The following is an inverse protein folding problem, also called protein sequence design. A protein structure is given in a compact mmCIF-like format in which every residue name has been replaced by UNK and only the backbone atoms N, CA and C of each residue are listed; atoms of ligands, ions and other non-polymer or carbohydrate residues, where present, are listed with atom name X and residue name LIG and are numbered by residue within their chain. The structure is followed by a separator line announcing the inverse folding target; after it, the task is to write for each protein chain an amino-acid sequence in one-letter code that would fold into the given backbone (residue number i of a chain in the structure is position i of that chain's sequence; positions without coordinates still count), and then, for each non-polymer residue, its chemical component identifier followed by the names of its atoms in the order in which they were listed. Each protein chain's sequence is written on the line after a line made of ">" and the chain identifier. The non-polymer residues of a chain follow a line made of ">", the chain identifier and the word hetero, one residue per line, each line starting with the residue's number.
data_IF_360711472523
#
_entry.id   IF_360711472523
#
_cell.length_a   1.000
_cell.length_b   1.000
_cell.length_c   1.000
_cell.angle_alpha   90.00
_cell.angle_beta   90.00
_cell.angle_gamma   90.00
#
_symmetry.space_group_name_H-M   'P 1'
#
loop_
_entity.id
_entity.type
_entity.pdbx_description
1 polymer ?
#
# COMPACT_ATOMS: atom_id res chain seq x y z
N UNK A 1 14.41 -55.97 5.73
CA UNK A 1 13.97 -57.21 6.22
C UNK A 1 15.21 -57.12 7.78
N UNK A 2 14.80 -57.09 8.85
CA UNK A 2 14.09 -57.32 9.74
C UNK A 2 13.25 -56.37 10.38
N UNK A 3 12.11 -56.64 10.84
CA UNK A 3 10.97 -56.76 11.53
C UNK A 3 10.96 -56.90 13.29
N UNK A 4 9.87 -56.63 13.67
CA UNK A 4 9.31 -57.28 15.13
C UNK A 4 9.51 -55.91 15.87
N UNK A 5 8.97 -55.75 17.01
CA UNK A 5 7.43 -56.42 17.59
C UNK A 5 6.76 -55.61 18.48
N UNK A 6 5.51 -55.85 18.30
CA UNK A 6 4.27 -55.36 19.58
C UNK A 6 4.90 -55.56 20.81
N UNK A 7 4.36 -54.84 21.83
CA UNK A 7 3.58 -55.62 23.26
C UNK A 7 2.89 -54.43 23.83
N UNK A 8 1.70 -55.20 23.99
CA UNK A 8 0.17 -54.62 24.79
C UNK A 8 0.55 -54.42 26.31
N UNK A 9 -0.28 -54.07 26.90
CA UNK A 9 -0.47 -54.16 28.24
C UNK A 9 -1.50 -52.99 28.50
N UNK A 10 -2.87 -53.03 28.91
CA UNK A 10 -3.38 -53.64 29.79
C UNK A 10 -3.87 -52.96 31.08
N UNK A 11 -5.33 -52.19 30.85
CA UNK A 11 -6.06 -51.67 31.75
C UNK A 11 -5.68 -51.76 33.54
N UNK A 12 -5.82 -50.50 34.09
CA UNK A 12 -6.88 -50.48 35.29
C UNK A 12 -7.44 -49.35 35.64
N UNK A 13 -9.28 -49.53 35.72
CA UNK A 13 -9.85 -48.48 36.25
C UNK A 13 -10.15 -48.67 37.18
N UNK A 14 -10.02 -47.37 38.25
CA UNK A 14 -10.35 -47.11 39.91
C UNK A 14 -11.33 -45.81 39.30
N UNK A 15 -12.87 -46.07 39.94
CA UNK A 15 -13.79 -44.83 40.12
C UNK A 15 -13.07 -45.00 41.60
N UNK A 16 -13.42 -43.54 41.81
CA UNK A 16 -13.31 -42.66 43.22
C UNK A 16 -14.34 -41.84 43.35
N UNK A 17 -15.34 -41.61 43.61
CA UNK A 17 -16.51 -41.07 44.49
C UNK A 17 -16.19 -39.59 44.71
N UNK A 18 -17.42 -38.92 43.99
CA UNK A 18 -17.50 -37.06 44.37
C UNK A 18 -17.61 -36.97 45.56
N UNK A 19 -17.34 -36.11 45.80
CA UNK A 19 -17.05 -35.31 47.05
C UNK A 19 -17.52 -33.33 46.84
N UNK A 20 -18.79 -33.23 47.31
CA UNK A 20 -19.34 -31.63 46.79
C UNK A 20 -18.45 -30.87 47.74
N UNK A 21 -17.77 -30.41 47.41
CA UNK A 21 -17.34 -29.04 48.45
C UNK A 21 -17.80 -28.01 48.00
N UNK A 22 -18.61 -26.68 48.24
CA UNK A 22 -18.71 -25.73 48.35
C UNK A 22 -17.69 -24.78 48.36
N UNK A 23 -17.17 -24.64 47.64
CA UNK A 23 -15.75 -23.39 48.18
C UNK A 23 -16.72 -22.20 47.77
N UNK A 24 -16.09 -20.99 48.74
CA UNK A 24 -16.73 -19.25 47.86
C UNK A 24 -15.84 -18.86 46.64
N UNK A 25 -17.03 -18.06 46.09
CA UNK A 25 -16.45 -17.40 44.88
C UNK A 25 -15.42 -16.38 45.37
N UNK A 26 -13.92 -16.56 45.13
CA UNK A 26 -12.93 -15.86 45.40
C UNK A 26 -13.42 -15.00 44.03
N UNK A 27 -13.49 -13.96 43.96
CA UNK A 27 -13.47 -13.19 42.88
C UNK A 27 -11.68 -13.16 42.43
N UNK A 28 -11.65 -13.48 41.54
CA UNK A 28 -10.15 -13.41 40.87
C UNK A 28 -10.68 -12.43 39.22
N UNK A 29 -9.50 -11.80 39.57
CA UNK A 29 -9.96 -10.21 38.85
C UNK A 29 -9.67 -10.57 36.97
N UNK A 30 -10.32 -10.60 36.26
CA UNK A 30 -10.65 -10.10 34.27
C UNK A 30 -9.31 -9.99 33.97
N UNK A 31 -7.96 -10.64 34.24
CA UNK A 31 -6.52 -10.18 33.17
C UNK A 31 -6.48 -10.85 32.32
N UNK A 32 -8.15 -11.82 31.91
CA UNK A 32 -7.43 -12.50 30.36
C UNK A 32 -8.49 -11.46 29.61
N UNK A 33 -9.37 -11.27 29.79
CA UNK A 33 -9.84 -9.94 28.97
C UNK A 33 -9.06 -8.57 28.30
N UNK A 34 -8.47 -8.37 29.69
CA UNK A 34 -7.77 -7.11 29.38
C UNK A 34 -6.37 -7.29 27.71
N UNK A 35 -5.97 -8.26 28.16
CA UNK A 35 -4.57 -8.87 27.55
C UNK A 35 -5.19 -8.62 25.81
N UNK A 36 -6.25 -9.67 26.06
CA UNK A 36 -7.37 -10.14 24.37
C UNK A 36 -7.65 -8.75 23.63
N UNK A 37 -7.83 -7.69 24.37
CA UNK A 37 -8.01 -6.67 24.24
C UNK A 37 -7.56 -5.76 23.52
N UNK A 38 -6.56 -5.60 24.08
CA UNK A 38 -5.30 -4.93 24.19
C UNK A 38 -4.06 -5.77 22.57
N UNK A 39 -4.44 -7.11 22.30
CA UNK A 39 -3.98 -7.81 21.20
C UNK A 39 -4.74 -7.16 20.23
N UNK A 40 -5.98 -7.32 20.27
CA UNK A 40 -7.12 -7.23 19.06
C UNK A 40 -6.82 -6.04 18.76
N UNK A 41 -6.69 -5.04 19.52
CA UNK A 41 -6.25 -3.14 19.17
C UNK A 41 -5.09 -3.17 18.60
N UNK A 42 -4.08 -3.79 19.07
CA UNK A 42 -2.65 -3.58 18.68
C UNK A 42 -2.83 -4.64 17.05
N UNK A 43 -3.80 -5.70 16.87
CA UNK A 43 -3.70 -6.42 15.49
C UNK A 43 -4.60 -5.07 14.87
N UNK A 44 -5.61 -4.77 14.86
CA UNK A 44 -6.43 -3.43 14.67
C UNK A 44 -5.28 -2.06 13.58
N UNK A 45 -4.04 -2.11 14.47
CA UNK A 45 -3.35 -0.92 13.98
C UNK A 45 -2.26 -1.36 13.05
N UNK A 46 -2.40 -2.94 12.54
CA UNK A 46 -1.50 -3.80 11.37
C UNK A 46 -2.53 -3.66 9.92
N UNK A 47 -1.83 -3.04 9.11
CA UNK A 47 -2.20 -2.99 7.78
C UNK A 47 -1.96 -4.33 7.07
N UNK A 48 -3.29 -5.37 7.12
CA UNK A 48 -3.02 -6.27 6.38
C UNK A 48 -4.10 -6.29 5.07
N UNK A 49 -3.54 -7.88 3.91
CA UNK A 49 -4.96 -7.64 3.12
C UNK A 49 -4.48 -8.71 1.79
N UNK A 50 -4.82 -8.36 0.98
CA UNK A 50 -4.36 -9.18 -0.24
C UNK A 50 -4.79 -8.09 -1.30
N UNK A 51 -4.52 -8.72 -2.70
CA UNK A 51 -4.99 -7.66 -4.30
C UNK A 51 -5.78 -8.42 -4.58
N UNK A 52 -7.03 -7.95 -5.20
CA UNK A 52 -8.12 -8.54 -5.62
C UNK A 52 -8.07 -7.52 -7.41
N UNK A 53 -7.70 -9.07 -8.33
CA UNK A 53 -7.83 -8.43 -9.92
C UNK A 53 -9.12 -8.16 -10.10
N UNK A 54 -9.29 -6.99 -11.21
CA UNK A 54 -10.39 -6.88 -11.31
C UNK A 54 -11.17 -7.27 -12.78
N UNK A 55 -12.53 -7.60 -12.86
CA UNK A 55 -13.25 -8.29 -14.16
C UNK A 55 -13.57 -7.17 -14.79
N UNK A 56 -12.19 -6.88 -15.70
CA UNK A 56 -12.42 -5.94 -16.99
C UNK A 56 -13.05 -7.16 -18.13
N UNK A 57 -13.76 -5.89 -18.76
CA UNK A 57 -14.51 -6.09 -20.18
C UNK A 57 -13.37 -6.60 -21.55
N UNK A 58 -12.15 -7.34 -21.45
CA UNK A 58 -11.73 -7.75 -22.71
C UNK A 58 -12.06 -8.63 -23.45
N UNK A 59 -12.82 -8.20 -25.08
CA UNK A 59 -12.47 -9.29 -26.24
C UNK A 59 -11.68 -10.59 -26.04
N UNK A 60 -12.28 -11.57 -26.56
CA UNK A 60 -11.42 -12.71 -26.49
C UNK A 60 -10.69 -12.29 -28.12
N UNK A 61 -9.51 -12.37 -27.64
CA UNK A 61 -8.41 -12.27 -28.75
C UNK A 61 -7.44 -13.19 -28.76
N UNK A 62 -6.96 -14.02 -30.22
CA UNK A 62 -6.57 -15.51 -30.35
C UNK A 62 -5.32 -15.22 -30.80
N UNK A 63 -4.90 -13.80 -30.97
CA UNK A 63 -3.94 -13.30 -31.79
C UNK A 63 -2.59 -13.14 -30.98
N UNK A 64 -0.98 -13.08 -31.84
CA UNK A 64 -0.53 -12.76 -30.46
C UNK A 64 0.01 -11.34 -30.20
N UNK A 65 -0.82 -10.31 -31.24
CA UNK A 65 -1.01 -9.33 -30.72
C UNK A 65 -1.75 -8.67 -29.99
N UNK A 66 -2.53 -9.55 -29.07
CA UNK A 66 -3.53 -9.16 -28.01
C UNK A 66 -2.75 -7.81 -27.09
N UNK A 67 -4.02 -6.99 -26.89
CA UNK A 67 -4.01 -6.05 -25.79
C UNK A 67 -3.87 -6.70 -24.32
N UNK A 68 -2.56 -6.32 -23.77
CA UNK A 68 -2.86 -6.94 -21.93
C UNK A 68 -3.04 -6.14 -21.27
N UNK A 69 -4.22 -5.90 -20.66
CA UNK A 69 -4.38 -5.18 -19.09
C UNK A 69 -4.71 -6.03 -18.34
N UNK A 70 -3.81 -5.35 -16.77
CA UNK A 70 -4.40 -6.00 -15.76
C UNK A 70 -4.53 -5.09 -14.70
N UNK A 71 -5.65 -4.80 -13.94
CA UNK A 71 -5.50 -3.64 -13.05
C UNK A 71 -6.02 -4.54 -11.87
N UNK A 72 -5.51 -4.46 -10.35
CA UNK A 72 -5.37 -5.28 -9.12
C UNK A 72 -5.47 -4.18 -7.99
N UNK A 73 -7.19 -4.52 -7.21
CA UNK A 73 -7.33 -3.47 -6.30
C UNK A 73 -6.75 -3.91 -4.80
N UNK A 74 -6.74 -2.97 -3.94
CA UNK A 74 -6.54 -3.90 -2.44
C UNK A 74 -7.63 -4.11 -1.60
N UNK A 75 -7.37 -5.20 -1.40
CA UNK A 75 -8.56 -5.87 -0.43
C UNK A 75 -7.92 -5.89 1.01
N UNK A 76 -8.24 -4.96 1.83
CA UNK A 76 -7.24 -5.19 3.50
C UNK A 76 -8.62 -5.01 4.31
N UNK A 77 -8.22 -5.14 6.12
CA UNK A 77 -8.19 -4.53 6.89
C UNK A 77 -9.15 -3.27 6.93
N UNK A 78 -8.80 -2.46 6.20
CA UNK A 78 -8.18 -1.05 6.97
C UNK A 78 -9.33 -0.48 5.39
N UNK A 79 -10.51 -0.24 5.16
CA UNK A 79 -11.11 0.18 4.28
C UNK A 79 -11.23 1.56 3.40
N UNK A 80 -10.76 2.37 4.34
CA UNK A 80 -10.37 3.34 3.61
C UNK A 80 -9.21 3.91 3.14
N UNK A 81 -8.14 2.68 3.24
CA UNK A 81 -7.01 3.10 2.74
C UNK A 81 -7.08 2.16 1.38
N UNK A 82 -8.32 0.88 1.11
CA UNK A 82 -8.33 0.48 -0.33
C UNK A 82 -8.98 1.23 -0.82
N UNK A 83 -10.37 2.30 -0.17
CA UNK A 83 -10.60 3.09 -1.14
C UNK A 83 -10.24 5.06 -1.69
N UNK A 84 -8.96 5.09 -0.87
CA UNK A 84 -7.92 5.82 -1.13
C UNK A 84 -6.88 5.46 -2.49
N UNK A 85 -6.45 3.88 -2.33
CA UNK A 85 -6.12 3.55 -3.55
C UNK A 85 -6.76 3.08 -4.61
N UNK A 86 -8.07 3.09 -4.27
CA UNK A 86 -8.96 2.68 -5.61
C UNK A 86 -9.15 4.41 -6.26
N UNK A 87 -9.51 5.32 -5.68
CA UNK A 87 -9.04 6.36 -5.98
C UNK A 87 -7.79 6.34 -6.56
N UNK A 88 -6.75 6.22 -6.67
CA UNK A 88 -5.29 6.56 -6.95
C UNK A 88 -5.30 5.41 -8.33
N UNK A 89 -5.65 4.22 -8.12
CA UNK A 89 -6.13 3.54 -9.52
C UNK A 89 -6.36 4.70 -10.57
N UNK A 90 -8.14 4.96 -10.63
CA UNK A 90 -8.29 5.96 -11.82
C UNK A 90 -7.44 7.42 -12.10
N UNK A 91 -7.02 7.74 -11.08
CA UNK A 91 -6.08 8.59 -11.28
C UNK A 91 -5.10 8.24 -12.44
N UNK A 92 -4.44 6.92 -12.03
CA UNK A 92 -3.43 6.60 -12.62
C UNK A 92 -4.14 6.45 -13.89
N UNK A 93 -5.01 5.28 -14.37
CA UNK A 93 -5.47 5.35 -15.50
C UNK A 93 -5.45 6.64 -16.45
N UNK A 94 -6.43 7.65 -15.47
CA UNK A 94 -6.78 9.11 -16.57
C UNK A 94 -5.55 9.46 -16.95
N UNK A 95 -4.54 9.83 -16.19
CA UNK A 95 -3.01 10.39 -16.64
C UNK A 95 -2.04 9.24 -17.75
N UNK A 96 -2.25 8.08 -17.88
CA UNK A 96 -1.61 6.88 -18.64
C UNK A 96 -2.44 7.04 -19.90
N UNK A 97 -3.94 6.69 -19.76
CA UNK A 97 -5.01 7.15 -20.60
C UNK A 97 -5.26 8.63 -21.61
N UNK A 98 -4.79 10.02 -21.00
CA UNK A 98 -5.17 10.99 -21.07
C UNK A 98 -6.46 11.18 -21.80
N UNK A 99 -7.29 10.45 -20.73
CA UNK A 99 -8.70 10.27 -20.60
C UNK A 99 -9.20 12.05 -19.89
N UNK A 100 -9.27 12.54 -20.42
CA UNK A 100 -10.13 14.04 -19.63
C UNK A 100 -10.99 13.62 -19.11
N UNK A 101 -11.83 13.76 -17.78
CA UNK A 101 -13.01 13.42 -17.31
C UNK A 101 -13.81 13.48 -17.94
N UNK A 102 -14.57 11.98 -18.28
CA UNK A 102 -15.81 12.13 -18.33
C UNK A 102 -16.54 12.28 -17.27
N UNK A 103 -17.54 13.91 -16.51
CA UNK A 103 -17.28 13.48 -15.48
C UNK A 103 -18.54 11.98 -14.97
N UNK A 104 -18.62 11.46 -13.93
CA UNK A 104 -19.69 10.51 -14.07
C UNK A 104 -21.21 11.34 -14.33
N UNK A 105 -21.70 10.55 -15.10
CA UNK A 105 -22.91 11.61 -15.32
C UNK A 105 -24.01 11.44 -13.74
N UNK A 106 -24.13 12.62 -13.35
CA UNK A 106 -25.34 13.16 -12.35
C UNK A 106 -26.35 12.04 -12.68
N UNK A 107 -26.27 11.27 -11.78
CA UNK A 107 -27.92 10.46 -11.46
C UNK A 107 -28.69 11.48 -11.12
N UNK A 108 -29.35 12.15 -11.65
CA UNK A 108 -29.89 13.46 -11.84
C UNK A 108 -31.13 12.75 -10.90
N UNK A 109 -31.20 13.41 -9.46
CA UNK A 109 -32.86 12.97 -8.87
C UNK A 109 -33.54 13.74 -9.42
N UNK A 110 -34.35 12.94 -10.09
CA UNK A 110 -35.60 12.96 -10.65
C UNK A 110 -36.49 13.66 -9.68
N UNK A 111 -36.89 14.47 -10.23
CA UNK A 111 -37.92 15.83 -9.65
C UNK A 111 -39.31 14.69 -9.41
N UNK A 112 -39.73 14.93 -8.13
CA UNK A 112 -41.14 14.74 -8.00
C UNK A 112 -42.09 15.24 -8.75
N UNK A 113 -42.92 14.07 -9.66
CA UNK A 113 -43.83 14.47 -9.86
C UNK A 113 -44.90 13.42 -9.97
N UNK A 114 -46.23 13.72 -8.59
CA UNK A 114 -47.65 12.82 -9.02
C UNK A 114 -47.66 11.35 -9.18
N UNK A 115 -48.09 10.80 -8.42
CA UNK A 115 -49.14 9.91 -7.51
C UNK A 115 -49.61 8.60 -8.72
N UNK A 116 -49.36 7.59 -8.78
CA UNK A 116 -50.55 6.38 -8.63
C UNK A 116 -49.89 5.20 -7.57
N UNK A 117 -50.86 4.61 -6.56
CA UNK A 117 -50.26 3.41 -6.08
C UNK A 117 -50.62 2.22 -6.51
N UNK A 118 -49.53 1.51 -6.84
CA UNK A 118 -49.20 0.19 -7.11
C UNK A 118 -48.21 -0.16 -6.12
N UNK A 119 -48.14 -1.49 -5.35
CA UNK A 119 -48.10 -1.80 -3.93
C UNK A 119 -46.73 -2.24 -4.83
N UNK A 120 -44.99 -1.88 -3.64
CA UNK A 120 -43.70 -2.10 -3.73
C UNK A 120 -43.38 -3.45 -3.61
N UNK A 121 -43.13 -3.87 -4.83
CA UNK A 121 -42.49 -5.32 -5.19
C UNK A 121 -41.13 -4.73 -4.91
N UNK A 122 -40.91 -5.44 -3.62
CA UNK A 122 -39.15 -5.08 -2.94
C UNK A 122 -38.24 -5.77 -3.74
N UNK A 123 -37.72 -4.67 -4.82
CA UNK A 123 -36.82 -5.10 -5.86
C UNK A 123 -35.28 -5.09 -4.69
N UNK A 124 -35.04 -6.55 -4.59
CA UNK A 124 -33.86 -6.22 -3.54
C UNK A 124 -32.42 -5.47 -4.60
N UNK A 125 -32.34 -4.39 -3.90
CA UNK A 125 -31.45 -3.17 -4.46
C UNK A 125 -30.24 -4.10 -4.37
N UNK A 126 -29.77 -5.04 -5.15
CA UNK A 126 -28.54 -5.83 -5.19
C UNK A 126 -26.96 -4.37 -4.49
N UNK A 127 -26.59 -4.73 -3.44
CA UNK A 127 -25.79 -4.35 -2.73
C UNK A 127 -24.32 -4.21 -3.48
N UNK A 128 -23.66 -3.24 -4.48
CA UNK A 128 -22.73 -2.90 -5.48
C UNK A 128 -21.44 -2.89 -4.35
N UNK A 129 -20.73 -3.60 -4.93
CA UNK A 129 -19.58 -4.47 -3.63
C UNK A 129 -18.51 -3.10 -4.54
N UNK A 130 -17.27 -2.62 -3.41
CA UNK A 130 -16.47 -1.31 -3.96
C UNK A 130 -15.90 -2.16 -4.97
N UNK A 131 -15.61 -3.18 -4.64
CA UNK A 131 -14.41 -3.80 -6.39
C UNK A 131 -16.07 -3.52 -7.69
N UNK A 132 -16.63 -3.92 -7.39
CA UNK A 132 -17.25 -3.53 -8.68
C UNK A 132 -18.08 -2.19 -9.02
N UNK A 133 -17.70 -1.74 -7.97
CA UNK A 133 -17.95 -0.10 -8.63
C UNK A 133 -16.53 0.43 -9.02
N UNK A 134 -15.66 -0.47 -8.73
CA UNK A 134 -14.42 -0.03 -9.32
C UNK A 134 -14.10 -0.19 -10.52
N UNK A 135 -14.64 -1.90 -10.87
CA UNK A 135 -14.85 -2.46 -12.39
C UNK A 135 -16.15 -1.40 -13.26
N UNK A 136 -17.30 -0.86 -12.48
CA UNK A 136 -17.89 -0.31 -13.22
C UNK A 136 -16.73 1.48 -13.90
N UNK A 137 -16.52 1.94 -13.01
CA UNK A 137 -15.38 2.95 -13.33
C UNK A 137 -14.40 2.81 -13.99
N UNK A 138 -13.86 1.95 -14.33
CA UNK A 138 -12.65 1.88 -15.30
C UNK A 138 -12.90 1.43 -16.28
N UNK A 139 -14.51 1.71 -17.14
CA UNK A 139 -14.97 0.65 -18.45
C UNK A 139 -14.54 1.94 -19.04
N UNK A 140 -14.88 3.58 -19.37
CA UNK A 140 -14.61 4.25 -19.98
C UNK A 140 -13.05 4.20 -20.16
N UNK A 141 -11.99 3.95 -19.47
CA UNK A 141 -10.21 3.99 -19.30
C UNK A 141 -10.42 2.40 -20.21
N UNK A 142 -11.07 1.52 -20.16
CA UNK A 142 -11.16 0.46 -20.92
C UNK A 142 -11.13 0.49 -22.30
N UNK A 143 -12.00 1.29 -22.73
CA UNK A 143 -12.61 1.68 -23.84
C UNK A 143 -11.60 2.37 -25.04
N UNK A 144 -11.19 3.52 -24.10
CA UNK A 144 -9.97 4.05 -24.66
C UNK A 144 -8.55 3.30 -24.97
N UNK A 145 -8.49 2.42 -23.77
CA UNK A 145 -7.27 1.48 -24.39
C UNK A 145 -7.35 0.49 -25.64
N UNK A 146 -8.76 -0.12 -25.84
CA UNK A 146 -9.42 -0.95 -27.01
C UNK A 146 -9.31 0.12 -28.14
N UNK A 147 -9.16 1.04 -27.90
CA UNK A 147 -9.55 2.16 -29.51
C UNK A 147 -8.15 2.41 -29.75
N UNK A 148 -7.48 2.75 -28.46
CA UNK A 148 -6.03 2.60 -28.84
C UNK A 148 -5.38 1.29 -29.74
N UNK A 149 -5.34 0.43 -29.14
CA UNK A 149 -5.25 -1.07 -29.23
C UNK A 149 -5.68 -0.77 -31.06
N UNK A 150 -7.08 -0.92 -31.94
CA UNK A 150 -7.19 -0.79 -32.79
C UNK A 150 -6.91 0.35 -33.84
N UNK A 151 -6.28 1.67 -32.88
CA UNK A 151 -5.91 2.43 -34.11
C UNK A 151 -4.56 2.15 -34.28
N UNK A 152 -3.17 1.11 -33.33
CA UNK A 152 -2.31 1.03 -33.90
C UNK A 152 -2.14 0.03 -34.89
N UNK A 153 -2.92 -0.92 -34.88
CA UNK A 153 -3.10 -2.23 -35.63
C UNK A 153 -3.38 -1.56 -37.29
N UNK A 154 -4.51 -0.49 -37.17
CA UNK A 154 -5.01 0.01 -38.64
C UNK A 154 -3.69 0.62 -38.90
N UNK A 155 -2.54 1.06 -38.40
CA UNK A 155 -1.20 1.74 -38.47
C UNK A 155 -0.33 0.47 -38.96
N UNK A 156 -0.73 -0.63 -39.11
CA UNK A 156 0.43 -2.07 -39.18
C UNK A 156 1.36 -1.53 -38.49
N UNK A 157 0.89 -1.21 -37.23
CA UNK A 157 1.82 -1.29 -35.99
C UNK A 157 1.56 -2.90 -35.20
N UNK A 158 2.57 -3.82 -35.32
CA UNK A 158 3.18 -4.99 -34.99
C UNK A 158 2.84 -5.66 -33.46
N UNK A 159 2.67 -4.12 -33.14
CA UNK A 159 3.37 -4.52 -31.09
C UNK A 159 1.86 -3.93 -30.49
N UNK A 160 2.05 -5.30 -29.43
CA UNK A 160 1.03 -5.27 -28.44
C UNK A 160 1.22 -4.55 -27.18
N UNK A 161 -0.30 -4.01 -26.65
CA UNK A 161 -0.27 -2.64 -26.33
C UNK A 161 -0.27 -3.52 -24.80
N UNK A 162 0.76 -3.12 -23.39
CA UNK A 162 0.10 -3.30 -22.55
C UNK A 162 -0.09 -2.29 -21.14
N UNK A 163 -1.15 -2.73 -20.10
CA UNK A 163 -1.32 -1.82 -19.18
C UNK A 163 -1.07 -3.00 -17.83
N UNK A 164 -0.55 -2.31 -16.67
CA UNK A 164 -0.70 -3.04 -15.25
C UNK A 164 -0.47 -1.78 -14.06
N UNK A 165 -1.82 -1.87 -13.20
CA UNK A 165 -2.01 -1.20 -12.06
C UNK A 165 -1.99 -2.72 -10.81
N UNK A 166 -0.75 -2.49 -10.18
CA UNK A 166 -1.11 -2.96 -9.10
C UNK A 166 -0.87 -2.63 -7.42
N UNK A 167 -1.34 -2.66 -6.85
CA UNK A 167 -0.99 -1.86 -5.03
C UNK A 167 -0.12 -3.29 -4.58
N UNK A 168 0.49 -2.68 -3.70
CA UNK A 168 1.02 -3.80 -2.74
C UNK A 168 1.10 -3.19 -1.25
N UNK A 169 0.99 -3.67 -0.27
CA UNK A 169 1.49 -3.44 1.05
C UNK A 169 3.27 -3.75 1.14
N UNK A 170 3.83 -2.85 1.67
CA UNK A 170 5.15 -2.32 1.67
C UNK A 170 5.32 -2.61 3.43
N UNK A 171 4.39 -1.55 4.43
CA UNK A 171 4.87 -1.83 5.64
C UNK A 171 3.16 -2.01 6.39
N UNK A 172 3.01 -2.43 7.51
CA UNK A 172 2.04 -2.44 7.78
C UNK A 172 1.68 -2.08 8.60
N UNK A 173 2.61 -1.25 9.58
CA UNK A 173 2.29 0.08 10.74
C UNK A 173 3.67 0.34 11.51
N UNK A 174 3.92 1.16 12.51
CA UNK A 174 4.71 1.47 13.03
C UNK A 174 6.32 1.74 12.49
N UNK A 175 5.96 2.92 11.92
CA UNK A 175 5.47 4.38 12.57
C UNK A 175 4.16 4.54 11.45
N UNK A 176 4.11 4.50 10.35
CA UNK A 176 3.24 4.01 9.05
C UNK A 176 3.03 3.05 8.43
N UNK A 177 1.97 2.87 7.82
CA UNK A 177 1.23 1.83 7.15
C UNK A 177 1.86 2.25 5.84
N UNK A 178 2.12 1.31 5.13
CA UNK A 178 2.90 2.12 3.70
C UNK A 178 1.95 0.83 2.43
N UNK A 179 1.76 1.64 1.28
CA UNK A 179 1.02 0.66 0.08
C UNK A 179 1.82 1.18 -1.07
N UNK A 180 2.55 0.61 -1.63
CA UNK A 180 3.68 0.84 -2.96
C UNK A 180 2.30 0.74 -4.31
N UNK A 181 1.82 2.16 -5.24
CA UNK A 181 1.12 1.16 -6.58
C UNK A 181 2.18 1.76 -7.42
N UNK A 182 2.18 -0.11 -8.49
CA UNK A 182 2.95 -0.12 -9.36
C UNK A 182 2.07 0.11 -10.66
N UNK A 183 2.56 0.76 -11.48
CA UNK A 183 1.97 0.55 -12.78
C UNK A 183 3.22 0.45 -13.50
N UNK A 184 2.89 -0.68 -14.90
CA UNK A 184 3.60 -0.36 -15.86
C UNK A 184 2.61 0.03 -16.86
N UNK A 185 3.31 0.23 -18.23
CA UNK A 185 2.36 0.11 -19.38
C UNK A 185 3.56 0.39 -20.53
N UNK A 186 2.49 -0.10 -21.87
CA UNK A 186 3.67 -0.05 -23.13
C UNK A 186 2.04 0.74 -24.21
N UNK A 187 2.39 1.81 -24.65
CA UNK A 187 0.76 2.14 -25.54
C UNK A 187 1.36 2.38 -27.11
N UNK A 188 2.06 1.60 -27.46
CA UNK A 188 3.08 1.78 -28.58
C UNK A 188 4.24 3.29 -28.52
N UNK A 189 5.32 2.85 -29.37
CA UNK A 189 6.39 3.93 -29.18
C UNK A 189 7.32 3.44 -28.80
N UNK A 190 9.04 4.17 -28.84
CA UNK A 190 9.80 3.79 -28.39
C UNK A 190 10.53 2.82 -27.44
N UNK A 191 9.64 2.50 -26.45
CA UNK A 191 9.55 2.16 -24.83
C UNK A 191 8.50 2.53 -24.30
N UNK A 192 8.27 1.17 -23.02
CA UNK A 192 7.74 1.56 -22.17
C UNK A 192 7.70 2.24 -20.92
N UNK A 193 6.96 2.85 -20.25
CA UNK A 193 7.19 3.25 -19.12
C UNK A 193 6.37 3.04 -17.33
N UNK A 194 7.22 2.74 -16.56
CA UNK A 194 6.93 2.27 -14.96
C UNK A 194 6.91 4.03 -13.92
N UNK A 195 5.95 2.75 -13.40
CA UNK A 195 5.96 4.09 -12.07
C UNK A 195 5.65 3.36 -10.68
N UNK A 196 6.03 3.68 -9.52
CA UNK A 196 6.09 3.20 -8.37
C UNK A 196 5.74 4.62 -7.58
N UNK A 197 4.33 4.67 -6.36
CA UNK A 197 4.03 5.62 -5.77
C UNK A 197 3.39 5.29 -4.95
N UNK A 198 4.37 5.90 -3.28
CA UNK A 198 4.36 5.38 -1.98
C UNK A 198 3.31 5.82 -1.45
N UNK A 199 2.04 5.53 -0.44
CA UNK A 199 1.18 5.84 -0.31
C UNK A 199 1.29 5.95 1.15
N UNK A 200 1.88 6.44 2.30
CA UNK A 200 1.89 6.39 3.93
C UNK A 200 0.44 6.54 4.43
N UNK A 201 0.50 5.69 5.68
CA UNK A 201 -0.78 6.21 6.43
C UNK A 201 -0.58 6.25 7.94
N UNK A 202 -1.25 6.42 8.44
CA UNK A 202 -1.64 6.91 10.38
C UNK A 202 -2.79 5.84 10.21
N UNK A 203 -2.71 4.73 11.20
CA UNK A 203 -3.65 3.85 10.95
C UNK A 203 -4.90 4.16 12.21
N UNK A 204 -3.86 5.12 13.15
CA UNK A 204 -4.82 5.62 14.76
C UNK A 204 -5.46 6.77 14.48
N UNK A 205 -4.65 7.80 12.95
CA UNK A 205 -5.60 8.87 12.48
C UNK A 205 -6.76 8.48 11.24
N UNK A 206 -6.40 7.65 10.59
CA UNK A 206 -6.82 6.83 9.66
C UNK A 206 -6.56 7.76 8.59
N UNK A 207 -5.76 8.69 8.35
CA UNK A 207 -5.12 9.62 7.38
C UNK A 207 -3.82 8.99 6.48
N UNK A 208 -4.11 10.08 5.14
CA UNK A 208 -2.63 10.07 4.90
C UNK A 208 -1.88 10.81 5.29
N UNK A 209 -0.12 10.60 4.94
CA UNK A 209 0.81 11.21 5.82
C UNK A 209 1.45 11.59 4.25
N UNK A 210 1.27 12.82 4.20
CA UNK A 210 2.77 13.76 3.66
C UNK A 210 4.31 13.46 4.10
N UNK A 211 4.98 14.14 3.12
CA UNK A 211 6.47 14.19 3.65
C UNK A 211 6.57 15.40 4.13
N UNK A 212 5.89 16.74 4.23
CA UNK A 212 5.66 17.59 5.05
C UNK A 212 5.33 17.44 6.49
N UNK A 213 4.53 16.18 6.12
CA UNK A 213 3.80 15.94 8.02
C UNK A 213 4.94 15.11 8.92
N UNK A 214 5.81 14.80 8.54
CA UNK A 214 6.79 14.06 9.14
C UNK A 214 7.96 14.91 9.59
N UNK A 215 7.78 15.86 9.04
CA UNK A 215 9.39 17.10 8.78
C UNK A 215 8.65 17.67 10.28
N UNK A 216 10.14 17.70 11.01
CA UNK A 216 10.11 18.80 12.38
C UNK A 216 9.64 20.36 12.06
N UNK A 217 9.42 20.87 12.63
CA UNK A 217 8.98 22.10 12.81
C UNK A 217 10.28 23.26 12.11
N UNK A 218 10.16 23.81 10.64
CA UNK A 218 11.31 24.59 10.30
C UNK A 218 12.32 23.98 10.02
N UNK A 219 12.48 22.36 9.72
CA UNK A 219 13.31 21.73 9.28
C UNK A 219 13.03 21.42 7.68
N UNK A 220 11.85 21.87 6.69
CA UNK A 220 12.05 21.62 5.55
C UNK A 220 13.49 21.73 4.66
N UNK A 221 14.08 22.80 4.87
CA UNK A 221 15.37 23.08 4.26
C UNK A 221 16.51 22.23 4.33
N UNK A 222 16.66 21.91 5.79
CA UNK A 222 17.67 21.03 6.29
C UNK A 222 17.15 19.18 5.20
N UNK A 223 16.07 19.06 5.67
CA UNK A 223 15.78 17.78 4.89
C UNK A 223 16.27 18.13 3.22
N UNK A 224 15.98 18.89 2.54
CA UNK A 224 15.90 19.12 1.08
C UNK A 224 17.67 19.07 0.73
N UNK A 225 18.02 20.03 1.92
CA UNK A 225 19.92 19.88 1.69
C UNK A 225 20.56 18.53 1.91
N UNK A 226 20.00 17.63 2.76
CA UNK A 226 20.21 16.05 2.95
C UNK A 226 19.62 15.53 1.36
N UNK A 227 18.86 15.29 1.23
CA UNK A 227 18.52 14.78 -0.33
C UNK A 227 19.07 15.38 -1.18
N UNK A 228 19.84 16.39 -1.27
CA UNK A 228 20.86 17.30 -2.43
C UNK A 228 21.94 16.12 -2.23
N UNK A 229 22.53 16.06 -0.67
CA UNK A 229 23.55 14.90 -0.79
C UNK A 229 23.38 13.87 -1.09
N UNK A 230 22.48 13.27 -0.75
CA UNK A 230 22.23 11.75 -1.32
C UNK A 230 21.74 11.99 -2.74
N UNK A 231 21.41 13.01 -3.87
CA UNK A 231 21.58 12.89 -4.73
C UNK A 231 22.73 13.38 -5.61
N UNK A 232 23.91 13.93 -4.81
CA UNK A 232 25.30 14.09 -5.48
C UNK A 232 25.72 12.95 -5.32
N UNK A 233 25.61 12.01 -4.33
CA UNK A 233 26.50 10.70 -4.08
C UNK A 233 25.46 9.82 -5.30
N UNK A 234 24.40 9.70 -5.50
CA UNK A 234 23.72 8.96 -6.27
C UNK A 234 24.14 9.01 -7.74
N UNK A 235 24.58 10.62 -8.33
CA UNK A 235 25.34 10.75 -9.19
C UNK A 235 26.33 9.94 -9.77
N UNK A 236 27.36 10.36 -8.44
CA UNK A 236 28.66 9.74 -8.81
C UNK A 236 28.78 8.33 -8.82
N UNK A 237 28.02 7.56 -7.66
CA UNK A 237 27.86 6.17 -7.32
C UNK A 237 27.42 5.35 -8.40
N UNK A 238 26.55 5.69 -9.24
CA UNK A 238 26.01 5.34 -10.63
C UNK A 238 26.65 5.58 -12.02
N UNK A 239 27.71 6.69 -11.80
CA UNK A 239 28.52 7.12 -12.65
C UNK A 239 28.35 7.62 -13.99
N UNK A 240 27.12 8.16 -13.47
CA UNK A 240 26.67 9.20 -14.80
C UNK A 240 27.27 10.64 -14.60
N UNK A 241 28.16 10.72 -14.21
CA UNK A 241 28.86 11.88 -14.22
C UNK A 241 30.16 12.16 -13.29
N UNK A 242 31.07 12.85 -13.53
CA UNK A 242 32.52 13.13 -12.76
C UNK A 242 31.92 14.30 -11.89
N UNK A 243 31.44 15.45 -12.47
CA UNK A 243 30.92 16.56 -12.36
C UNK A 243 29.56 16.89 -11.76
N UNK A 244 29.07 16.84 -10.93
CA UNK A 244 27.29 16.66 -10.81
C UNK A 244 26.94 18.12 -11.40
N UNK A 245 27.56 19.31 -11.29
CA UNK A 245 27.40 20.72 -11.79
C UNK A 245 26.80 19.94 -13.34
N UNK A 246 27.25 19.40 -13.61
CA UNK A 246 27.21 19.46 -15.47
C UNK A 246 26.78 18.91 -15.43
N UNK A 247 26.00 17.29 -14.67
CA UNK A 247 24.66 16.34 -14.65
C UNK A 247 23.73 17.47 -14.51
N UNK A 248 23.45 18.61 -13.25
CA UNK A 248 22.56 19.51 -13.10
C UNK A 248 22.19 20.45 -14.57
N UNK A 249 22.68 20.78 -15.35
CA UNK A 249 22.54 21.51 -16.53
C UNK A 249 21.19 20.38 -17.44
N UNK A 250 21.30 19.20 -17.02
CA UNK A 250 20.25 18.36 -17.74
C UNK A 250 19.20 18.05 -16.52
N UNK A 251 19.37 17.60 -15.96
CA UNK A 251 19.18 16.79 -14.68
C UNK A 251 19.16 17.23 -13.28
N UNK A 252 18.16 18.35 -13.14
CA UNK A 252 18.25 19.16 -11.79
C UNK A 252 17.75 18.43 -10.94
N UNK A 253 18.30 18.45 -9.58
CA UNK A 253 17.55 18.34 -8.61
C UNK A 253 16.26 19.05 -7.70
N UNK A 254 15.39 17.79 -7.87
CA UNK A 254 14.32 18.51 -6.69
C UNK A 254 14.37 17.83 -6.00
N UNK A 255 13.33 18.46 -4.46
CA UNK A 255 12.57 17.10 -3.72
C UNK A 255 11.39 16.66 -4.46
N UNK A 256 11.13 15.12 -4.32
CA UNK A 256 10.03 14.89 -4.34
C UNK A 256 9.12 14.27 -3.08
N UNK A 257 7.62 14.46 -3.22
CA UNK A 257 6.89 13.86 -2.40
C UNK A 257 6.53 12.53 -2.11
N UNK A 258 7.06 11.65 -3.17
CA UNK A 258 7.12 10.41 -3.34
C UNK A 258 7.86 9.53 -2.46
N UNK A 259 7.41 8.88 -1.25
CA UNK A 259 8.77 8.79 -0.21
C UNK A 259 8.04 7.37 0.75
N UNK A 260 9.06 7.00 1.24
CA UNK A 260 8.60 5.46 2.12
C UNK A 260 9.60 5.62 3.31
N UNK A 261 9.34 5.46 4.18
CA UNK A 261 10.38 4.67 5.73
C UNK A 261 10.35 3.68 5.40
N UNK A 262 12.02 3.52 5.12
CA UNK A 262 12.86 1.86 5.15
C UNK A 262 13.18 1.76 6.45
N UNK A 263 13.69 0.27 6.75
CA UNK A 263 14.36 0.34 7.44
C UNK A 263 15.58 0.92 8.14
N UNK A 264 16.37 1.41 7.50
CA UNK A 264 17.80 2.34 7.72
C UNK A 264 17.41 3.54 7.42
N UNK A 265 16.27 4.22 6.48
CA UNK A 265 16.41 5.90 6.76
C UNK A 265 15.14 6.13 5.64
N UNK A 266 14.89 7.28 5.38
CA UNK A 266 13.97 7.78 4.74
C UNK A 266 14.51 7.50 3.26
N UNK A 267 13.56 7.16 2.29
CA UNK A 267 13.95 6.78 0.47
C UNK A 267 12.57 8.03 0.04
N UNK A 268 13.41 8.47 -0.89
CA UNK A 268 12.70 10.20 -1.59
C UNK A 268 12.82 8.57 -3.12
N UNK A 269 11.45 8.43 -3.52
CA UNK A 269 11.44 7.41 -5.01
C UNK A 269 11.21 8.60 -6.19
N UNK A 270 11.77 8.90 -7.51
CA UNK A 270 11.74 9.50 -8.23
C UNK A 270 10.93 8.66 -9.77
N UNK A 271 10.41 9.24 -10.25
CA UNK A 271 9.94 8.80 -12.33
C UNK A 271 11.13 8.83 -12.39
N UNK A 272 10.62 8.02 -13.82
CA UNK A 272 11.63 8.05 -14.87
C UNK A 272 11.67 9.30 -15.46
N UNK A 273 12.67 9.91 -15.82
CA UNK A 273 13.11 11.30 -16.58
C UNK A 273 12.99 12.65 -15.45
N UNK A 274 12.98 12.06 -14.18
CA UNK A 274 12.51 13.46 -12.80
C UNK A 274 14.04 13.94 -12.83
N UNK A 275 14.98 13.19 -12.47
CA UNK A 275 16.20 12.94 -12.59
C UNK A 275 17.72 12.84 -12.87
N UNK A 276 16.80 12.05 -14.07
CA UNK A 276 17.93 11.36 -15.23
C UNK A 276 17.35 10.56 -16.09
N UNK A 277 17.70 10.47 -16.53
CA UNK A 277 17.93 10.02 -18.10
C UNK A 277 16.76 8.39 -18.37
N UNK A 278 16.14 8.04 -19.32
CA UNK A 278 15.45 6.80 -18.83
C UNK A 278 15.97 5.45 -18.55
N UNK A 279 17.35 5.21 -18.75
CA UNK A 279 18.31 4.28 -18.64
C UNK A 279 18.46 4.27 -17.26
N UNK A 280 18.04 5.24 -16.66
CA UNK A 280 18.30 4.77 -14.76
C UNK A 280 17.35 4.45 -13.87
N UNK A 281 16.07 3.95 -15.06
CA UNK A 281 15.04 3.63 -14.24
C UNK A 281 14.56 4.76 -13.48
N UNK A 282 13.74 3.85 -12.20
CA UNK A 282 13.39 4.34 -11.20
C UNK A 282 14.42 5.48 -9.85
N UNK A 283 14.83 6.33 -10.20
CA UNK A 283 16.01 6.75 -8.73
C UNK A 283 15.31 6.39 -7.50
N UNK A 284 16.16 6.06 -6.81
CA UNK A 284 15.87 6.07 -5.32
C UNK A 284 17.17 6.62 -4.65
N UNK A 285 16.84 7.84 -3.80
CA UNK A 285 17.66 8.38 -3.06
C UNK A 285 17.14 8.20 -1.80
N UNK A 286 18.57 7.54 -1.05
CA UNK A 286 18.40 7.04 0.38
C UNK A 286 19.15 8.09 1.60
N UNK A 287 18.05 8.48 2.74
CA UNK A 287 18.53 9.29 3.96
C UNK A 287 18.81 8.44 4.65
N UNK A 288 19.85 8.07 5.39
CA UNK A 288 20.01 7.28 6.99
C UNK A 288 19.58 8.02 8.00
N UNK A 289 18.83 7.23 9.16
CA UNK A 289 18.30 8.05 10.17
C UNK A 289 19.34 9.17 11.00
N UNK A 290 20.52 8.58 11.00
CA UNK A 290 21.16 9.13 11.30
C UNK A 290 22.06 10.58 11.10
N UNK A 291 21.13 10.76 9.73
CA UNK A 291 21.39 12.47 9.41
C UNK A 291 19.88 13.02 9.19
N UNK A 292 19.16 12.59 9.65
CA UNK A 292 18.02 13.36 10.09
C UNK A 292 17.19 12.78 11.42
N UNK A 293 18.16 12.50 12.51
CA UNK A 293 18.16 13.62 13.77
C UNK A 293 17.50 14.66 13.96
N UNK A 294 16.51 15.16 14.61
CA UNK A 294 15.84 16.56 14.45
C UNK A 294 15.95 17.47 13.45
N UNK A 295 15.58 16.39 11.97
CA UNK A 295 15.03 16.89 10.93
C UNK A 295 13.62 16.34 10.47
N UNK A 296 13.54 15.19 11.07
CA UNK A 296 12.22 14.39 11.54
C UNK A 296 11.54 14.57 12.71
N UNK A 297 10.00 14.46 12.61
CA UNK A 297 9.53 14.26 13.75
C UNK A 297 10.07 13.01 14.54
N UNK A 298 10.09 13.31 16.19
CA UNK A 298 10.88 11.82 17.01
C UNK A 298 9.76 10.56 16.82
N UNK A 299 8.84 10.53 16.06
CA UNK A 299 7.91 9.88 15.99
C UNK A 299 7.77 8.47 14.89
N UNK A 300 8.80 9.36 13.72
CA UNK A 300 8.99 9.12 12.65
C UNK A 300 10.48 8.01 12.38
N UNK A 301 11.41 8.28 13.53
CA UNK A 301 12.74 8.07 13.89
C UNK A 301 13.08 6.35 14.05
N UNK A 302 13.46 5.87 13.91
CA UNK A 302 13.70 4.41 14.74
C UNK A 302 13.82 4.71 16.24
N UNK A 303 13.05 3.90 17.22
CA UNK A 303 13.11 3.79 18.53
C UNK A 303 14.49 3.50 19.02
N UNK A 304 15.21 3.83 19.53
CA UNK A 304 16.44 3.77 20.67
C UNK A 304 15.59 2.60 21.19
N UNK A 305 16.76 1.46 21.17
CA UNK A 305 16.63 0.27 22.47
C UNK A 305 17.05 0.73 23.57
N UNK A 306 17.36 2.03 24.04
CA UNK A 306 17.98 2.39 25.28
C UNK A 306 16.68 2.95 25.89
N UNK A 307 15.23 3.08 25.70
CA UNK A 307 14.47 3.31 26.57
C UNK A 307 14.14 2.27 27.28
N UNK A 308 14.22 0.66 26.80
CA UNK A 308 13.87 -0.37 27.19
C UNK A 308 14.73 -0.86 28.33
N UNK A 309 16.43 -0.22 29.10
CA UNK A 309 16.66 -0.92 29.75
C UNK A 309 16.72 -0.26 31.21
N UNK A 310 16.24 1.36 31.02
CA UNK A 310 15.72 1.83 32.21
C UNK A 310 14.18 2.23 32.95
N UNK A 311 13.61 0.74 32.10
CA UNK A 311 12.00 0.69 32.91
C UNK A 311 11.99 -0.84 34.26
N UNK A 312 13.25 -0.99 34.54
CA UNK A 312 13.54 -2.65 35.36
C UNK A 312 13.69 -1.58 36.85
N UNK A 313 12.46 -1.70 37.56
CA UNK A 313 12.66 -1.59 39.34
C UNK A 313 13.52 -2.14 39.63
N UNK A 314 14.35 -1.67 40.30
CA UNK A 314 15.56 -2.35 41.01
C UNK A 314 14.91 -2.65 41.97
N UNK A 315 14.95 -4.14 42.55
CA UNK A 315 14.32 -5.14 43.38
C UNK A 315 15.53 -4.63 44.29
N UNK A 316 15.45 -4.37 45.39
CA UNK A 316 15.87 -4.75 46.56
C UNK A 316 16.18 -5.70 47.04
N UNK A 317 17.62 -5.90 46.84
CA UNK A 317 17.91 -7.36 48.08
C UNK A 317 18.38 -6.82 49.37
N UNK A 318 17.44 -7.08 50.49
CA UNK A 318 17.76 -6.58 51.56
C UNK A 318 18.26 -8.39 52.20
N UNK A 319 19.89 -7.91 52.74
CA UNK A 319 20.59 -9.08 53.35
C UNK A 319 19.60 -9.72 54.54
N UNK A 320 20.37 -10.80 54.82
CA UNK A 320 20.72 -11.79 56.15
C UNK A 320 21.83 -12.43 56.08
#
# INVERSE_FOLDING_TARGET
>A
MPKYKNIFCLSILASVILLSACQPKSNEPEESSASEVLQAEAEALKLSGDTEKLKLAIPECEDKSCPEISIERLNSNQSFIDEWIDQQILQQLKNILSVDAIEPAKVSAASEADVAASEPKAALATVVTPKQQLEQQTQPYMQTFLNLDKELKALSASHSISLMIKPKILHSGDPLATVVLNSSYYLGGAHGASAQTYYNFDLEQKKLVKLDDIIAAKQKAQLEARAYDAFKNWVVESKLAKDVAEYEQAWKFRLTDNFYLAQQGLVLQYAEYEIGPYVVGLPRLMIPYEQLQGVLKPEYLPKTEKAASEAQPASAAKAK
#
